data_IF_908005160788
#
_entry.id   IF_908005160788
#
_cell.length_a   1.000
_cell.length_b   1.000
_cell.length_c   1.000
_cell.angle_alpha   90.00
_cell.angle_beta   90.00
_cell.angle_gamma   90.00
#
_symmetry.space_group_name_H-M   'P 1'
#
loop_
_entity.id
_entity.type
_entity.pdbx_description
1 polymer ?
#
# COMPACT_ATOMS: atom_id res chain seq x y z
N UNK A 1 -2.35 -6.54 -18.66
CA UNK A 1 -2.83 -5.47 -17.50
C UNK A 1 -2.89 -3.92 -17.65
N UNK A 2 -4.21 -3.20 -17.26
CA UNK A 2 -3.99 -2.15 -17.55
C UNK A 2 -3.53 -1.38 -15.93
N UNK A 3 -2.36 -0.72 -16.01
CA UNK A 3 -1.89 -0.26 -14.82
C UNK A 3 -2.05 1.13 -14.89
N UNK A 4 -2.89 1.97 -14.00
CA UNK A 4 -3.30 3.82 -13.50
C UNK A 4 -2.41 4.29 -12.96
N UNK A 5 -1.20 4.65 -13.60
CA UNK A 5 -0.95 6.24 -13.12
C UNK A 5 -1.55 7.28 -12.80
N UNK A 6 -1.45 7.72 -11.66
CA UNK A 6 -1.86 9.26 -11.02
C UNK A 6 -0.98 10.28 -10.77
N UNK A 7 -0.84 11.42 -10.58
CA UNK A 7 -0.56 12.11 -9.59
C UNK A 7 -1.26 12.69 -8.48
N UNK A 8 -0.49 12.81 -7.30
CA UNK A 8 -1.10 12.88 -5.88
C UNK A 8 -0.92 14.61 -5.87
N UNK A 9 -2.00 15.10 -5.86
CA UNK A 9 -2.11 16.14 -5.38
C UNK A 9 -2.19 16.54 -3.81
N UNK A 10 -1.55 17.38 -2.93
CA UNK A 10 -2.13 17.90 -1.71
C UNK A 10 -1.90 19.50 -1.83
N UNK A 11 -3.22 19.92 -1.14
CA UNK A 11 -3.53 21.50 -1.54
C UNK A 11 -3.10 21.95 -2.58
N UNK A 12 -3.76 20.80 -3.84
CA UNK A 12 -3.43 21.49 -5.12
C UNK A 12 -2.39 21.25 -5.63
N UNK A 13 -1.09 21.28 -5.08
CA UNK A 13 -0.31 20.77 -5.33
C UNK A 13 0.56 19.53 -6.23
N UNK A 14 1.18 19.25 -7.00
CA UNK A 14 1.80 17.77 -7.19
C UNK A 14 2.60 17.73 -5.67
N UNK A 15 2.65 16.16 -5.34
CA UNK A 15 3.07 16.24 -4.01
C UNK A 15 3.71 14.59 -4.34
N UNK A 16 3.34 14.00 -5.65
CA UNK A 16 3.95 12.96 -5.64
C UNK A 16 2.83 11.84 -6.94
N UNK A 17 3.43 10.71 -6.68
CA UNK A 17 2.46 9.98 -7.97
C UNK A 17 2.37 8.47 -7.28
N UNK A 18 1.68 7.39 -8.00
CA UNK A 18 0.97 6.51 -7.39
C UNK A 18 0.95 5.90 -8.75
N UNK A 19 1.14 4.33 -8.77
CA UNK A 19 0.56 3.38 -9.80
C UNK A 19 0.48 2.35 -9.66
N UNK A 20 -1.07 1.98 -10.32
CA UNK A 20 -1.67 0.49 -9.60
C UNK A 20 -1.87 -0.04 -10.31
N UNK A 21 -1.60 -1.54 -10.36
CA UNK A 21 -2.34 -2.41 -11.52
C UNK A 21 -3.45 -2.77 -11.29
N UNK A 22 -4.93 -3.83 -11.32
CA UNK A 22 -5.89 -4.40 -11.06
C UNK A 22 -5.70 -5.22 -12.00
N UNK A 23 -6.15 -6.83 -11.69
CA UNK A 23 -7.07 -7.75 -12.59
C UNK A 23 -7.98 -8.33 -11.49
N UNK A 24 -8.28 -9.26 -12.45
CA UNK A 24 -9.44 -10.19 -11.24
C UNK A 24 -9.37 -10.66 -9.65
N UNK A 25 -7.80 -11.44 -9.64
CA UNK A 25 -7.23 -11.50 -8.71
C UNK A 25 -6.96 -10.64 -7.86
N UNK A 26 -6.35 -9.83 -7.86
CA UNK A 26 -5.25 -9.01 -7.39
C UNK A 26 -5.24 -7.50 -7.59
N UNK A 27 -5.23 -6.97 -6.47
CA UNK A 27 -4.67 -5.18 -6.69
C UNK A 27 -3.01 -5.39 -6.17
N UNK A 28 -2.32 -4.57 -7.17
CA UNK A 28 -0.40 -4.29 -7.17
C UNK A 28 -0.15 -3.05 -6.84
N UNK A 29 0.11 -2.73 -5.85
CA UNK A 29 0.85 -1.04 -5.69
C UNK A 29 2.09 -1.37 -6.60
N UNK A 30 2.29 -0.42 -7.43
CA UNK A 30 3.74 -0.56 -8.39
C UNK A 30 4.57 0.09 -7.63
N UNK A 31 3.74 1.21 -7.58
CA UNK A 31 4.70 2.11 -6.78
C UNK A 31 4.21 3.51 -6.28
N UNK A 32 4.76 4.15 -5.04
CA UNK A 32 4.38 5.17 -4.78
C UNK A 32 5.33 5.91 -3.79
N UNK A 33 5.29 7.00 -4.60
CA UNK A 33 6.46 8.56 -4.14
C UNK A 33 5.67 9.42 -3.50
N UNK A 34 6.04 10.26 -2.69
CA UNK A 34 5.69 11.49 -2.47
C UNK A 34 7.18 12.34 -2.28
N UNK A 35 7.11 13.35 -2.61
CA UNK A 35 8.42 14.39 -2.52
C UNK A 35 8.60 14.78 -1.00
N UNK A 36 9.72 14.41 -0.47
CA UNK A 36 10.20 15.12 0.96
C UNK A 36 9.26 16.22 1.95
N UNK A 37 8.82 16.94 1.42
CA UNK A 37 8.54 17.86 2.26
C UNK A 37 6.86 17.93 2.29
N UNK A 38 6.06 16.95 1.74
CA UNK A 38 5.15 16.04 1.76
C UNK A 38 4.66 14.95 2.38
N UNK A 39 6.07 14.19 2.88
CA UNK A 39 5.91 12.99 3.71
C UNK A 39 5.60 13.40 5.37
N UNK A 40 5.28 11.91 5.57
CA UNK A 40 4.82 11.90 7.39
C UNK A 40 3.65 12.90 7.61
N UNK A 41 3.16 13.09 6.49
CA UNK A 41 1.62 13.84 6.99
C UNK A 41 0.72 13.21 6.60
N UNK A 42 0.57 11.70 7.02
CA UNK A 42 -0.46 10.95 6.53
C UNK A 42 -0.62 10.27 5.33
N UNK A 43 -0.43 11.21 4.10
CA UNK A 43 -0.84 11.05 2.72
C UNK A 43 -1.09 9.59 2.33
N UNK A 44 0.33 9.11 2.34
CA UNK A 44 0.54 7.58 2.23
C UNK A 44 -0.25 6.84 3.20
N UNK A 45 -0.38 6.72 4.26
CA UNK A 45 -1.49 6.09 5.07
C UNK A 45 -3.00 6.18 4.41
N UNK A 46 -3.00 7.65 3.86
CA UNK A 46 -4.81 7.46 3.03
C UNK A 46 -5.22 6.96 2.31
N UNK A 47 -3.93 6.95 1.10
CA UNK A 47 -3.75 6.42 -0.50
C UNK A 47 -4.21 4.83 -0.04
N UNK A 48 -2.88 4.02 0.84
CA UNK A 48 -2.66 3.22 1.22
C UNK A 48 -4.05 2.40 2.15
N UNK A 49 -4.66 2.81 2.71
CA UNK A 49 -5.75 2.49 3.39
C UNK A 49 -7.19 2.40 2.19
N UNK A 50 -7.41 3.54 1.36
CA UNK A 50 -7.90 3.39 0.26
C UNK A 50 -7.96 2.09 -0.42
N UNK A 51 -6.88 1.79 -1.34
CA UNK A 51 -6.49 0.34 -1.47
C UNK A 51 -6.49 -0.78 -0.93
N UNK A 52 -6.65 -0.89 0.78
CA UNK A 52 -6.76 -1.91 1.43
C UNK A 52 -8.78 -2.12 1.31
N UNK A 53 -8.96 -0.98 1.14
CA UNK A 53 -11.10 -0.81 1.46
C UNK A 53 -11.23 -1.44 0.31
N UNK A 54 -10.44 -1.21 -0.72
CA UNK A 54 -10.69 -1.59 -2.13
C UNK A 54 -10.69 -3.26 -2.32
N UNK A 55 -9.33 -3.91 -1.78
CA UNK A 55 -9.05 -4.70 -1.97
C UNK A 55 -10.43 -5.86 -1.29
N UNK A 56 -10.71 -5.33 0.39
CA UNK A 56 -11.21 -6.40 1.24
C UNK A 56 -13.10 -6.01 0.61
N UNK A 57 -13.21 -4.80 0.00
CA UNK A 57 -14.15 -4.74 -0.50
C UNK A 57 -14.87 -5.89 -2.02
N UNK A 58 -13.65 -5.76 -2.58
CA UNK A 58 -13.50 -7.06 -3.96
C UNK A 58 -12.96 -8.34 -3.50
N UNK A 59 -12.71 -9.04 -2.85
CA UNK A 59 -11.92 -9.88 -2.23
C UNK A 59 -10.74 -10.07 -2.97
N UNK A 60 -10.11 -9.24 -3.60
CA UNK A 60 -8.96 -9.46 -4.32
C UNK A 60 -7.72 -9.24 -3.25
N UNK A 61 -6.61 -9.87 -3.65
CA UNK A 61 -5.63 -9.85 -2.78
C UNK A 61 -4.54 -8.35 -3.13
N UNK A 62 -4.26 -7.73 -2.02
CA UNK A 62 -3.55 -6.84 -2.27
C UNK A 62 -2.02 -6.99 -2.04
N UNK A 63 -1.27 -6.78 -3.17
CA UNK A 63 0.77 -6.97 -3.05
C UNK A 63 1.18 -5.60 -3.55
N UNK A 64 2.76 -5.77 -3.22
CA UNK A 64 3.34 -4.67 -3.43
C UNK A 64 4.97 -5.67 -3.64
N UNK A 65 5.61 -4.60 -3.85
CA UNK A 65 7.25 -4.58 -3.76
C UNK A 65 7.95 -3.98 -2.55
N UNK A 66 8.73 -3.56 -1.77
CA UNK A 66 9.89 -2.82 -1.09
C UNK A 66 11.31 -3.41 -1.30
N UNK A 67 12.26 -2.15 -1.72
CA UNK A 67 13.48 -2.57 -1.93
C UNK A 67 13.74 -2.86 0.27
N UNK A 68 15.05 -4.43 -0.14
CA UNK A 68 15.35 -4.63 1.09
C UNK A 68 15.47 -3.16 2.20
N UNK A 69 16.58 -2.33 1.54
CA UNK A 69 17.47 -1.82 2.09
C UNK A 69 16.42 -0.23 3.11
N UNK A 70 15.30 -0.26 2.42
CA UNK A 70 14.37 0.44 2.49
C UNK A 70 13.37 0.46 3.80
N UNK A 71 13.90 0.50 5.24
CA UNK A 71 13.52 0.01 5.98
C UNK A 71 12.45 1.10 6.72
N UNK A 72 12.45 2.09 6.48
CA UNK A 72 11.26 3.12 6.81
C UNK A 72 9.90 2.87 5.72
N UNK A 73 9.61 2.33 4.48
CA UNK A 73 8.94 1.96 3.98
C UNK A 73 8.40 0.42 4.32
N UNK A 74 9.35 -0.07 4.71
CA UNK A 74 8.85 -1.77 4.99
C UNK A 74 8.04 -1.45 6.63
N UNK A 75 8.60 -0.35 7.59
CA UNK A 75 8.00 -0.54 8.92
C UNK A 75 6.58 0.12 8.65
N UNK A 76 6.26 1.29 7.37
CA UNK A 76 5.17 2.17 7.12
C UNK A 76 4.22 0.92 6.62
N UNK A 77 4.64 0.26 5.91
CA UNK A 77 3.74 -1.12 5.25
C UNK A 77 3.19 -2.06 6.18
N UNK A 78 4.12 -2.76 7.28
CA UNK A 78 4.06 -3.21 8.48
C UNK A 78 2.83 -3.07 9.43
N UNK A 79 2.81 -1.55 9.76
CA UNK A 79 2.24 -1.09 10.52
C UNK A 79 0.40 -0.89 10.20
N UNK A 80 0.98 -1.29 8.93
CA UNK A 80 -0.53 -1.38 7.88
C UNK A 80 -1.34 -2.47 7.81
N UNK A 81 -0.83 -3.29 8.43
CA UNK A 81 -0.79 -4.69 8.26
C UNK A 81 -0.64 -6.01 6.51
N UNK A 82 0.02 -5.07 6.40
CA UNK A 82 1.14 -5.95 5.70
C UNK A 82 2.16 -6.80 5.98
N UNK A 83 1.97 -8.35 5.91
CA UNK A 83 3.53 -9.17 5.69
C UNK A 83 3.81 -9.65 4.69
N UNK A 84 5.66 -9.82 5.04
CA UNK A 84 6.30 -10.32 3.58
C UNK A 84 5.94 -11.98 3.22
N UNK A 85 5.73 -12.25 2.64
CA UNK A 85 4.88 -13.58 1.97
C UNK A 85 6.50 -14.43 1.15
N UNK A 86 7.47 -13.17 0.67
CA UNK A 86 8.85 -14.01 -0.28
C UNK A 86 9.81 -12.42 -0.32
N UNK A 87 10.61 -13.51 -0.03
CA UNK A 87 12.19 -12.41 -0.14
C UNK A 87 12.50 -12.74 -1.49
N UNK A 88 12.64 -11.79 -2.64
CA UNK A 88 12.70 -12.15 -4.00
C UNK A 88 14.09 -11.23 -4.11
N UNK A 89 15.48 -11.68 -4.15
CA UNK A 89 16.68 -10.96 -4.35
C UNK A 89 16.82 -9.62 -3.62
N UNK A 90 16.85 -8.51 -3.98
CA UNK A 90 16.77 -7.14 -3.41
C UNK A 90 15.46 -6.46 -2.98
N UNK A 91 14.50 -7.42 -3.02
CA UNK A 91 12.96 -6.71 -2.61
C UNK A 91 12.31 -7.81 -1.80
N UNK A 92 11.56 -7.44 -0.78
CA UNK A 92 10.79 -8.18 -0.29
C UNK A 92 9.13 -7.92 -0.83
N UNK A 93 8.33 -9.00 -0.96
CA UNK A 93 6.85 -9.35 -1.55
C UNK A 93 6.32 -9.20 -0.48
N UNK A 94 5.30 -7.80 -0.26
CA UNK A 94 4.74 -7.95 0.63
C UNK A 94 3.04 -7.66 0.34
N UNK A 95 2.07 -8.91 1.45
CA UNK A 95 0.90 -8.87 1.21
C UNK A 95 -0.50 -8.32 2.30
N UNK A 96 -0.90 -7.26 2.05
CA UNK A 96 -2.04 -7.11 3.02
C UNK A 96 -2.26 -8.26 3.69
N UNK A 97 -2.72 -8.70 4.88
CA UNK A 97 -3.40 -9.93 5.45
C UNK A 97 -4.48 -8.71 6.73
N UNK A 98 -5.95 -8.87 6.30
CA UNK A 98 -6.27 -8.84 7.16
C UNK A 98 -6.16 -8.90 8.50
N UNK A 99 -5.84 -8.19 9.60
CA UNK A 99 -5.62 -8.10 10.98
C UNK A 99 -7.44 -8.62 10.98
N UNK A 100 -7.74 -9.26 11.68
CA UNK A 100 -8.72 -9.70 11.96
C UNK A 100 -9.51 -8.52 12.84
N UNK A 101 -10.80 -8.26 12.73
CA UNK A 101 -11.24 -6.97 14.05
C UNK A 101 -10.88 -7.39 15.26
N UNK A 102 -10.64 -7.04 16.05
CA UNK A 102 -10.51 -7.78 17.57
C UNK A 102 -12.05 -8.58 17.86
N UNK A 103 -12.03 -9.56 18.40
CA UNK A 103 -13.51 -10.26 18.28
C UNK A 103 -14.37 -9.21 19.43
N UNK A 104 -15.23 -8.69 18.43
CA UNK A 104 -16.07 -8.26 19.63
C UNK A 104 -16.41 -8.59 20.62
N UNK A 105 -15.89 -8.11 21.75
CA UNK A 105 -15.82 -8.51 23.32
C UNK A 105 -17.51 -9.02 23.56
N UNK A 106 -17.85 -9.49 23.18
CA UNK A 106 -19.40 -9.94 23.42
C UNK A 106 -20.16 -8.80 24.66
N UNK A 107 -20.80 -8.15 24.87
CA UNK A 107 -21.72 -7.31 25.96
C UNK A 107 -23.28 -8.31 26.05
#
# INVERSE_FOLDING_TARGET
PDAEYKVILIDDQPAGRIWIGRNAEQIRLLDIALLSEFQNRGAGTLLLRKLIDESNRSGKVLRHMVFVLNNDAHRFYERLGFVVIEDFGAYKHMEYKESEPPAVAGG
#
